data_IF_701984768898
#
_entry.id   IF_701984768898
#
_cell.length_a   1.000
_cell.length_b   1.000
_cell.length_c   1.000
_cell.angle_alpha   90.00
_cell.angle_beta   90.00
_cell.angle_gamma   90.00
#
_symmetry.space_group_name_H-M   'P 1'
#
loop_
_entity.id
_entity.type
_entity.pdbx_description
1 polymer ?
#
# COMPACT_ATOMS: atom_id res chain seq x y z
N UNK A 1 -30.83 -4.16 -10.49
CA UNK A 1 -32.32 -4.35 -10.68
C UNK A 1 -32.25 -4.55 -12.21
N UNK A 2 -32.12 -4.62 -13.10
CA UNK A 2 -32.00 -5.17 -14.30
C UNK A 2 -31.86 -6.53 -14.65
N UNK A 3 -32.69 -7.46 -14.63
CA UNK A 3 -32.69 -8.67 -15.32
C UNK A 3 -33.29 -9.97 -14.61
N UNK A 4 -33.92 -9.68 -13.17
CA UNK A 4 -34.30 -11.05 -12.50
C UNK A 4 -36.11 -11.13 -13.06
N UNK A 5 -36.40 -10.31 -13.90
CA UNK A 5 -38.23 -10.99 -14.22
C UNK A 5 -37.60 -11.05 -15.66
N UNK A 6 -36.74 -10.74 -16.43
CA UNK A 6 -36.14 -11.02 -17.64
C UNK A 6 -36.21 -12.84 -17.56
N UNK A 7 -35.42 -13.04 -16.15
CA UNK A 7 -35.11 -14.50 -15.99
C UNK A 7 -36.50 -15.08 -15.68
N UNK A 8 -37.43 -14.56 -15.18
CA UNK A 8 -38.65 -15.78 -15.23
C UNK A 8 -39.40 -16.18 -16.29
N UNK A 9 -39.37 -15.71 -17.35
CA UNK A 9 -39.75 -15.37 -18.26
C UNK A 9 -38.70 -16.44 -19.59
N UNK A 10 -37.75 -16.61 -19.16
CA UNK A 10 -36.55 -16.92 -20.03
C UNK A 10 -36.60 -18.50 -19.77
N UNK A 11 -36.76 -19.55 -21.09
CA UNK A 11 -36.73 -21.10 -20.67
C UNK A 11 -35.32 -21.69 -20.81
N UNK A 12 -34.46 -21.06 -21.56
CA UNK A 12 -33.14 -21.11 -21.43
C UNK A 12 -32.02 -20.28 -21.47
N UNK A 13 -30.90 -20.86 -21.10
CA UNK A 13 -29.77 -19.94 -20.92
C UNK A 13 -28.34 -20.68 -21.04
N UNK A 14 -27.26 -19.54 -21.55
CA UNK A 14 -25.87 -20.15 -22.18
C UNK A 14 -25.42 -18.86 -21.31
N UNK A 15 -24.45 -19.39 -20.70
CA UNK A 15 -23.09 -18.74 -20.14
C UNK A 15 -22.07 -18.53 -21.47
N UNK A 16 -21.67 -17.17 -21.81
CA UNK A 16 -20.97 -16.95 -22.80
C UNK A 16 -19.49 -16.85 -22.20
N UNK A 17 -18.47 -17.32 -22.73
CA UNK A 17 -16.88 -17.38 -22.26
C UNK A 17 -16.72 -16.15 -22.12
N UNK A 18 -17.07 -15.30 -22.68
CA UNK A 18 -16.47 -14.05 -23.01
C UNK A 18 -17.54 -12.97 -22.35
N UNK A 19 -16.88 -11.77 -21.70
CA UNK A 19 -17.93 -10.50 -21.98
C UNK A 19 -18.07 -10.06 -22.58
N UNK A 20 -19.52 -9.59 -23.23
CA UNK A 20 -19.82 -8.85 -24.55
C UNK A 20 -20.45 -8.00 -24.17
N UNK A 21 -20.67 -7.11 -22.96
CA UNK A 21 -21.02 -6.11 -22.35
C UNK A 21 -20.50 -5.46 -21.44
N UNK A 22 -19.87 -4.60 -21.84
CA UNK A 22 -19.96 -2.81 -20.46
C UNK A 22 -20.32 -1.72 -20.56
N UNK A 23 -20.72 -1.51 -19.04
CA UNK A 23 -20.92 -0.65 -18.74
C UNK A 23 -20.27 0.91 -18.49
N UNK A 24 -19.88 1.74 -19.59
CA UNK A 24 -19.62 2.75 -19.97
C UNK A 24 -20.16 3.95 -18.96
N UNK A 25 -18.62 4.73 -18.05
CA UNK A 25 -19.08 5.11 -16.97
C UNK A 25 -19.24 7.27 -17.72
N UNK A 26 -19.96 7.46 -17.95
CA UNK A 26 -20.44 8.65 -19.20
C UNK A 26 -20.58 9.82 -17.91
N UNK A 27 -20.44 10.60 -18.46
CA UNK A 27 -20.03 11.92 -17.64
C UNK A 27 -21.94 12.46 -17.34
N UNK A 28 -22.53 12.56 -15.96
CA UNK A 28 -23.81 12.14 -15.58
C UNK A 28 -24.08 11.39 -15.28
N UNK A 29 -23.78 10.08 -15.60
CA UNK A 29 -24.50 8.71 -15.22
C UNK A 29 -24.56 8.56 -13.68
N UNK A 30 -25.53 7.64 -13.42
CA UNK A 30 -25.99 7.14 -12.06
C UNK A 30 -24.46 6.49 -11.30
N UNK A 31 -23.77 5.84 -12.05
CA UNK A 31 -22.29 5.44 -11.88
C UNK A 31 -21.22 6.60 -11.31
N UNK A 32 -21.94 7.71 -11.85
CA UNK A 32 -20.59 9.07 -12.02
C UNK A 32 -20.92 10.21 -10.89
N UNK A 33 -22.06 10.04 -9.79
CA UNK A 33 -23.06 10.82 -9.31
C UNK A 33 -22.48 10.56 -7.99
N UNK A 34 -21.72 10.83 -6.86
CA UNK A 34 -21.36 10.61 -6.01
C UNK A 34 -22.27 10.23 -5.09
N UNK A 35 -21.73 9.17 -4.26
CA UNK A 35 -23.12 8.36 -3.04
C UNK A 35 -22.84 8.59 -1.97
N UNK A 36 -23.73 9.56 -1.34
CA UNK A 36 -23.85 9.73 -0.29
C UNK A 36 -24.14 8.64 0.49
N UNK A 37 -23.68 8.59 2.06
CA UNK A 37 -24.42 7.33 2.82
C UNK A 37 -25.62 7.19 3.12
N UNK A 38 -26.47 8.05 3.46
CA UNK A 38 -28.16 7.73 3.04
C UNK A 38 -29.01 7.39 1.94
N UNK A 39 -28.19 7.96 0.84
CA UNK A 39 -28.25 6.97 -0.50
C UNK A 39 -28.13 5.86 -0.74
N UNK A 40 -27.11 5.41 -0.22
CA UNK A 40 -26.56 4.20 0.09
C UNK A 40 -27.13 3.13 0.52
N UNK A 41 -27.65 3.88 1.83
CA UNK A 41 -29.09 3.00 2.62
C UNK A 41 -30.28 2.86 2.06
N UNK A 42 -30.54 3.62 1.79
CA UNK A 42 -32.05 3.92 0.96
C UNK A 42 -32.28 3.09 -0.91
N UNK A 43 -31.30 2.61 -0.67
CA UNK A 43 -31.02 2.03 -2.32
C UNK A 43 -30.94 0.74 -1.82
N UNK A 44 -29.80 0.21 -0.99
CA UNK A 44 -29.61 -1.07 -0.40
C UNK A 44 -31.21 -1.65 0.03
N UNK A 45 -32.29 -0.59 1.09
CA UNK A 45 -33.49 -1.48 1.27
C UNK A 45 -34.42 -1.30 0.38
N UNK A 46 -34.27 -0.75 -0.55
CA UNK A 46 -34.91 -0.76 -1.41
C UNK A 46 -34.94 -1.88 -2.79
N UNK A 47 -33.75 -2.35 -2.90
CA UNK A 47 -33.21 -3.42 -3.28
C UNK A 47 -33.36 -4.89 -3.09
N UNK A 48 -33.40 -5.00 -1.56
CA UNK A 48 -33.13 -6.16 -0.49
C UNK A 48 -34.61 -6.76 -0.50
N UNK A 49 -35.67 -5.13 -0.77
CA UNK A 49 -37.30 -5.54 -0.85
C UNK A 49 -37.80 -6.38 -1.76
N UNK A 50 -37.24 -5.47 -3.19
CA UNK A 50 -37.20 -6.42 -4.56
C UNK A 50 -36.98 -7.54 -4.49
N UNK A 51 -35.56 -8.42 -4.15
CA UNK A 51 -35.30 -9.86 -3.74
C UNK A 51 -35.93 -9.88 -3.13
N UNK A 52 -36.09 -9.68 -1.42
CA UNK A 52 -36.77 -10.62 -0.87
C UNK A 52 -38.49 -10.95 -1.63
N UNK A 53 -39.05 -9.99 -2.21
CA UNK A 53 -40.39 -10.11 -2.44
C UNK A 53 -40.22 -11.29 -4.14
N UNK A 54 -39.62 -11.19 -4.74
CA UNK A 54 -39.05 -11.91 -5.98
C UNK A 54 -39.24 -13.08 -5.30
N UNK A 55 -37.95 -13.92 -4.00
CA UNK A 55 -37.69 -15.26 -3.65
C UNK A 55 -38.97 -15.34 -2.87
N UNK A 56 -39.78 -14.81 -2.24
CA UNK A 56 -40.87 -15.16 -1.65
C UNK A 56 -42.04 -15.78 -2.89
N UNK A 57 -42.07 -14.77 -4.07
CA UNK A 57 -42.79 -15.47 -4.72
C UNK A 57 -42.58 -16.14 -6.25
N UNK A 58 -41.20 -17.23 -5.87
CA UNK A 58 -40.94 -18.47 -6.48
C UNK A 58 -40.97 -19.53 -5.82
N UNK A 59 -40.10 -19.14 -4.91
CA UNK A 59 -40.10 -20.38 -3.71
C UNK A 59 -41.34 -20.69 -2.72
N UNK A 60 -41.60 -21.67 -2.19
CA UNK A 60 -42.50 -22.15 -0.92
C UNK A 60 -42.48 -21.78 -0.15
N UNK A 61 -42.81 -21.47 1.29
CA UNK A 61 -43.03 -20.90 1.93
C UNK A 61 -41.52 -21.82 3.18
N UNK A 62 -41.40 -23.18 2.87
CA UNK A 62 -40.51 -23.86 3.42
C UNK A 62 -38.67 -24.25 2.98
N UNK A 63 -39.20 -23.57 2.01
CA UNK A 63 -37.63 -23.57 0.80
C UNK A 63 -37.29 -21.96 0.87
N UNK A 64 -38.37 -20.79 1.02
CA UNK A 64 -37.63 -19.80 1.79
C UNK A 64 -37.26 -19.82 2.77
N UNK A 65 -37.60 -20.79 4.13
CA UNK A 65 -37.58 -20.47 5.87
C UNK A 65 -36.01 -20.69 5.34
N UNK A 66 -35.55 -22.00 4.82
CA UNK A 66 -34.22 -22.57 4.26
C UNK A 66 -33.10 -21.74 3.79
N UNK A 67 -33.34 -21.08 2.99
CA UNK A 67 -32.68 -19.88 2.47
C UNK A 67 -32.53 -18.73 2.31
N UNK A 68 -33.58 -18.78 3.73
CA UNK A 68 -33.54 -16.79 4.35
C UNK A 68 -31.75 -16.38 4.52
N UNK A 69 -31.26 -17.31 5.06
CA UNK A 69 -29.90 -16.43 5.55
C UNK A 69 -29.49 -15.99 4.29
N UNK A 70 -29.41 -16.71 3.31
CA UNK A 70 -28.46 -16.40 1.67
C UNK A 70 -29.55 -15.03 1.28
N UNK A 71 -30.85 -15.39 1.31
CA UNK A 71 -31.44 -13.90 0.79
C UNK A 71 -31.13 -12.63 1.59
N UNK A 72 -30.46 -13.22 2.86
CA UNK A 72 -30.69 -11.72 3.94
C UNK A 72 -28.71 -11.42 3.40
N UNK A 73 -28.20 -12.45 3.17
CA UNK A 73 -26.66 -12.25 3.44
C UNK A 73 -26.19 -10.60 2.09
N UNK A 74 -27.61 -10.51 0.90
CA UNK A 74 -27.44 -9.39 0.67
C UNK A 74 -27.06 -7.82 1.10
N UNK A 75 -28.15 -7.62 2.32
CA UNK A 75 -27.89 -6.72 2.99
C UNK A 75 -26.37 -6.48 3.59
N UNK A 76 -25.59 -8.00 3.72
CA UNK A 76 -23.83 -7.74 4.47
C UNK A 76 -23.63 -7.79 2.86
N UNK A 77 -23.50 -8.25 2.19
CA UNK A 77 -22.66 -8.25 0.71
C UNK A 77 -22.89 -6.42 0.44
N UNK A 78 -22.03 -6.22 -0.23
CA UNK A 78 -21.64 -4.69 -1.42
C UNK A 78 -21.01 -4.98 -2.43
N UNK A 79 -21.60 -5.16 -3.55
CA UNK A 79 -21.09 -4.72 -4.34
C UNK A 79 -20.61 -3.43 -4.77
N UNK A 80 -19.30 -3.56 -4.80
CA UNK A 80 -18.39 -2.29 -4.58
C UNK A 80 -17.49 -2.27 -6.08
N UNK A 81 -17.99 -0.62 -6.65
CA UNK A 81 -17.61 -0.51 -7.91
C UNK A 81 -16.48 -0.12 -7.95
N UNK A 82 -15.21 -1.32 -7.01
CA UNK A 82 -14.06 -0.54 -7.12
C UNK A 82 -13.47 0.39 -5.59
N UNK A 83 -14.36 0.22 -4.72
CA UNK A 83 -14.18 1.54 -3.22
C UNK A 83 -14.40 0.45 -2.39
N UNK A 84 -13.14 -0.66 -1.91
CA UNK A 84 -13.11 -1.18 -0.90
C UNK A 84 -13.61 -1.12 0.02
N UNK A 85 -14.46 -1.88 0.53
CA UNK A 85 -15.67 -1.45 1.67
C UNK A 85 -14.55 -1.45 2.76
N UNK A 86 -14.84 -0.52 3.58
CA UNK A 86 -13.77 -0.32 4.64
C UNK A 86 -13.54 -1.11 6.09
N UNK A 87 -14.94 -1.96 6.22
CA UNK A 87 -15.40 -2.50 7.39
C UNK A 87 -14.95 -3.94 7.50
N UNK A 88 -14.91 -4.85 6.29
CA UNK A 88 -14.07 -5.89 6.48
C UNK A 88 -12.90 -6.67 6.32
N UNK A 89 -12.22 -7.07 7.41
CA UNK A 89 -11.25 -7.89 7.50
C UNK A 89 -11.28 -8.14 5.81
N UNK A 90 -9.99 -8.69 5.52
CA UNK A 90 -10.15 -9.72 4.35
C UNK A 90 -10.26 -9.59 2.70
N UNK A 91 -11.27 -8.13 2.21
CA UNK A 91 -11.87 -7.78 1.11
C UNK A 91 -10.77 -7.20 0.31
N UNK A 92 -9.91 -7.42 -0.37
CA UNK A 92 -8.87 -7.31 -1.25
C UNK A 92 -9.58 -6.64 -2.63
N UNK A 93 -9.04 -5.23 -2.83
CA UNK A 93 -9.83 -4.98 -4.53
C UNK A 93 -9.33 -5.55 -5.68
N UNK A 94 -10.11 -6.67 -6.00
CA UNK A 94 -9.79 -7.01 -7.75
C UNK A 94 -9.25 -5.47 -8.51
N UNK A 95 -8.10 -5.16 -8.86
CA UNK A 95 -7.55 -3.93 -9.79
C UNK A 95 -6.65 -3.39 -9.16
N UNK A 96 -6.42 -3.74 -7.66
CA UNK A 96 -4.85 -2.97 -6.98
C UNK A 96 -3.96 -3.98 -6.98
N UNK A 97 -3.82 -4.80 -7.63
CA UNK A 97 -2.99 -5.91 -8.35
C UNK A 97 -2.08 -4.77 -9.39
N UNK A 98 -2.52 -4.23 -9.64
CA UNK A 98 -1.82 -3.10 -10.67
C UNK A 98 -1.76 -2.02 -9.93
N UNK A 99 -0.53 -1.50 -9.46
CA UNK A 99 -0.35 -0.14 -9.16
C UNK A 99 -1.34 0.67 -9.53
N UNK A 100 -2.09 1.69 -9.91
CA UNK A 100 -3.04 2.68 -10.78
C UNK A 100 -1.61 3.67 -10.80
N UNK A 101 -1.38 3.36 -11.68
CA UNK A 101 -0.49 4.68 -12.20
C UNK A 101 -1.74 5.77 -12.37
N UNK A 102 -2.10 6.58 -12.06
CA UNK A 102 -2.52 7.78 -12.18
C UNK A 102 -2.23 8.48 -13.68
N UNK A 103 -3.07 8.24 -14.57
CA UNK A 103 -3.23 8.06 -16.14
C UNK A 103 -2.98 9.81 -15.84
N UNK A 104 -2.05 10.30 -15.12
CA UNK A 104 -0.98 11.58 -15.66
C UNK A 104 -0.24 10.59 -16.20
N UNK A 105 -0.09 11.19 -17.35
CA UNK A 105 0.66 10.98 -18.73
C UNK A 105 2.28 11.01 -17.90
N UNK A 106 2.77 9.72 -18.22
CA UNK A 106 4.35 9.16 -17.75
C UNK A 106 5.09 10.29 -18.85
N UNK A 107 4.85 10.92 -19.52
CA UNK A 107 5.54 11.75 -20.54
C UNK A 107 5.42 12.70 -20.01
N UNK A 108 5.03 13.71 -18.92
CA UNK A 108 5.03 15.02 -18.17
C UNK A 108 6.74 15.11 -17.89
N UNK A 109 7.50 16.34 -18.39
CA UNK A 109 8.60 16.45 -17.46
C UNK A 109 8.75 17.42 -16.45
N UNK A 110 9.77 17.44 -15.71
CA UNK A 110 9.93 17.94 -14.50
C UNK A 110 10.41 17.44 -13.17
N UNK A 111 10.60 17.48 -12.51
CA UNK A 111 11.10 16.91 -10.82
C UNK A 111 10.69 15.79 -10.01
N UNK A 112 9.02 16.76 -10.14
CA UNK A 112 7.90 16.23 -9.26
C UNK A 112 7.13 14.47 -10.15
N UNK A 113 7.44 14.70 -11.71
CA UNK A 113 7.56 13.64 -12.60
C UNK A 113 8.02 12.51 -12.47
N UNK A 114 9.49 13.12 -12.44
CA UNK A 114 10.57 12.28 -11.71
C UNK A 114 10.58 11.69 -10.75
N UNK A 115 10.04 11.96 -9.58
CA UNK A 115 10.60 11.23 -8.55
C UNK A 115 9.09 10.81 -8.33
N UNK A 116 7.88 10.88 -9.14
CA UNK A 116 6.69 9.99 -9.11
C UNK A 116 7.02 8.74 -10.46
N UNK A 117 7.64 8.90 -11.07
CA UNK A 117 8.15 7.91 -12.12
C UNK A 117 8.62 7.07 -11.05
N UNK A 118 10.05 7.56 -10.58
CA UNK A 118 11.35 6.64 -9.95
C UNK A 118 10.34 5.79 -8.74
N UNK A 119 9.31 6.28 -7.82
CA UNK A 119 8.91 5.84 -6.70
C UNK A 119 7.94 4.91 -7.41
N UNK A 120 6.84 5.05 -8.34
CA UNK A 120 6.03 4.19 -9.25
C UNK A 120 6.95 2.77 -9.43
N UNK A 121 7.73 3.60 -10.18
CA UNK A 121 8.73 1.58 -10.65
C UNK A 121 9.22 1.05 -9.91
N UNK A 122 10.04 1.78 -8.57
CA UNK A 122 10.20 1.13 -7.25
C UNK A 122 8.75 0.13 -6.50
N UNK A 123 7.97 0.69 -6.52
CA UNK A 123 6.55 0.16 -6.03
C UNK A 123 6.03 -1.08 -6.81
N UNK A 124 5.87 -1.03 -8.52
CA UNK A 124 6.17 -2.02 -9.18
C UNK A 124 6.70 -3.27 -8.88
N UNK A 125 8.30 -3.61 -8.44
CA UNK A 125 8.76 -4.18 -7.98
C UNK A 125 8.68 -4.92 -6.86
N UNK A 126 8.13 -3.75 -5.98
CA UNK A 126 8.32 -4.55 -4.43
C UNK A 126 6.27 -4.95 -4.07
N UNK A 127 5.46 -4.87 -4.84
CA UNK A 127 3.93 -4.98 -4.93
C UNK A 127 4.42 -6.46 -4.80
N UNK A 128 4.94 -7.43 -5.77
CA UNK A 128 4.72 -8.73 -5.88
C UNK A 128 5.55 -9.50 -4.43
N UNK A 129 6.13 -8.68 -4.06
CA UNK A 129 7.04 -9.31 -2.84
C UNK A 129 5.91 -9.34 -1.39
N UNK A 130 5.50 -7.98 -1.25
CA UNK A 130 4.25 -7.43 -0.53
C UNK A 130 2.81 -8.69 0.05
N UNK A 131 3.14 -8.52 -1.93
CA UNK A 131 1.32 -10.04 -1.84
C UNK A 131 2.13 -11.57 -1.21
N UNK A 132 3.54 -11.35 -1.53
CA UNK A 132 3.77 -13.04 -1.31
C UNK A 132 3.48 -13.15 -0.18
N UNK A 133 3.88 -12.07 0.50
CA UNK A 133 4.33 -12.31 2.19
C UNK A 133 3.18 -11.68 3.36
N UNK A 134 2.07 -11.55 2.46
CA UNK A 134 1.41 -10.78 3.14
C UNK A 134 1.17 -9.68 3.92
N UNK A 135 1.67 -8.59 3.69
CA UNK A 135 2.68 -7.48 3.71
C UNK A 135 1.97 -6.69 3.34
N UNK A 136 1.65 -5.46 3.83
CA UNK A 136 1.22 -3.96 3.08
C UNK A 136 3.25 -3.77 2.68
N UNK A 137 2.49 -2.96 0.99
CA UNK A 137 3.78 -2.10 0.53
C UNK A 137 4.49 -1.29 1.45
N UNK A 138 4.26 -0.27 2.04
CA UNK A 138 4.93 0.43 3.04
C UNK A 138 5.55 -0.58 3.95
N UNK A 139 5.51 -1.57 4.82
CA UNK A 139 6.54 -2.72 5.18
C UNK A 139 7.52 -3.30 4.38
N UNK A 140 7.23 -3.38 3.36
CA UNK A 140 8.04 -3.88 2.28
C UNK A 140 9.18 -2.88 1.93
N UNK A 141 8.74 -1.82 2.20
CA UNK A 141 9.44 -0.46 1.72
C UNK A 141 10.56 0.01 3.07
N UNK A 142 9.82 -0.22 4.03
CA UNK A 142 10.54 -0.50 5.42
C UNK A 142 11.89 -1.44 5.66
N UNK A 143 11.40 -2.47 5.65
CA UNK A 143 12.36 -3.84 5.33
C UNK A 143 13.47 -3.73 4.64
N UNK A 144 13.27 -3.30 3.45
CA UNK A 144 14.53 -2.54 2.31
C UNK A 144 15.08 -1.52 3.07
N UNK A 145 14.42 -0.73 3.42
CA UNK A 145 15.28 0.62 4.01
C UNK A 145 16.36 -0.19 5.14
N UNK A 146 15.68 -0.93 6.52
CA UNK A 146 16.45 -1.17 7.09
C UNK A 146 17.60 -2.97 6.65
N UNK A 147 17.49 -3.16 5.78
CA UNK A 147 18.14 -4.00 5.07
C UNK A 147 19.77 -3.15 4.56
N UNK A 148 19.64 -1.42 4.23
CA UNK A 148 20.50 -0.99 3.92
C UNK A 148 21.84 -0.57 4.84
N UNK A 149 23.05 -0.23 4.29
CA UNK A 149 23.63 -0.22 5.34
C UNK A 149 23.95 1.35 5.72
N UNK A 150 23.05 1.58 6.74
CA UNK A 150 22.88 3.18 7.02
C UNK A 150 22.68 2.20 8.44
N UNK A 151 23.19 3.63 9.75
CA UNK A 151 22.34 4.27 11.19
C UNK A 151 21.26 4.57 11.63
N UNK A 152 20.19 3.95 12.03
CA UNK A 152 19.08 4.56 11.91
C UNK A 152 19.15 4.63 14.18
N UNK A 153 18.98 5.79 14.14
CA UNK A 153 19.19 5.66 15.70
C UNK A 153 17.75 6.09 16.28
N UNK A 154 16.52 6.48 15.32
CA UNK A 154 15.34 7.32 16.36
C UNK A 154 14.34 7.01 15.43
N UNK A 155 12.91 7.02 16.05
CA UNK A 155 11.68 7.15 15.42
C UNK A 155 11.52 8.12 14.37
N UNK A 156 11.95 9.45 14.88
CA UNK A 156 11.76 10.42 14.49
C UNK A 156 12.75 10.39 12.82
N UNK A 157 13.43 9.82 12.79
CA UNK A 157 14.17 9.63 11.58
C UNK A 157 13.69 8.26 10.15
N UNK A 158 13.54 7.91 11.29
CA UNK A 158 11.98 6.94 10.25
C UNK A 158 11.25 7.51 9.71
N UNK A 159 10.54 8.52 10.64
CA UNK A 159 9.44 8.84 10.02
C UNK A 159 9.26 9.63 8.59
N UNK A 160 10.81 10.49 8.93
CA UNK A 160 11.04 11.51 8.00
C UNK A 160 11.54 10.87 6.89
N UNK A 161 12.53 9.65 6.82
CA UNK A 161 12.71 8.71 6.01
C UNK A 161 11.41 8.32 5.11
N UNK A 162 10.95 7.25 6.01
CA UNK A 162 9.91 6.61 4.80
C UNK A 162 8.35 7.60 4.61
N UNK A 163 8.21 8.91 4.67
CA UNK A 163 7.42 9.55 4.94
C UNK A 163 6.01 9.22 5.45
N UNK A 164 5.88 8.53 6.98
CA UNK A 164 4.93 7.49 7.30
C UNK A 164 4.59 8.81 8.78
N UNK A 165 3.68 8.37 9.06
CA UNK A 165 2.93 9.14 10.63
C UNK A 165 3.39 8.39 11.57
N UNK A 166 3.48 9.32 12.41
CA UNK A 166 3.90 8.06 13.94
C UNK A 166 3.07 6.95 13.96
N UNK A 167 1.67 7.10 13.46
CA UNK A 167 0.64 5.95 13.68
C UNK A 167 0.87 4.66 12.71
N UNK A 168 1.56 5.16 11.41
CA UNK A 168 1.38 4.34 10.59
C UNK A 168 2.68 3.28 10.22
N UNK A 169 3.61 4.33 10.70
CA UNK A 169 4.50 3.43 11.66
C UNK A 169 5.18 2.39 12.33
N UNK A 170 4.25 3.06 13.56
CA UNK A 170 4.41 2.09 14.94
C UNK A 170 3.17 0.78 14.51
N UNK A 171 2.07 1.15 13.76
CA UNK A 171 1.67 0.06 12.90
C UNK A 171 2.30 -1.35 12.01
N UNK A 172 3.38 -0.51 11.19
CA UNK A 172 3.79 -1.25 10.29
C UNK A 172 5.35 -2.13 11.14
N UNK A 173 5.60 -1.40 12.59
CA UNK A 173 6.34 -2.23 13.02
C UNK A 173 6.29 -2.76 13.85
N UNK A 174 4.65 -3.11 14.77
CA UNK A 174 4.36 -3.95 15.27
C UNK A 174 3.92 -5.15 14.26
N UNK A 175 3.85 -5.20 13.03
CA UNK A 175 3.21 -6.10 12.13
C UNK A 175 4.35 -6.70 11.81
N UNK A 176 5.65 -6.22 11.52
CA UNK A 176 7.24 -7.03 10.96
C UNK A 176 7.48 -7.58 12.49
N UNK A 177 7.40 -7.01 13.44
CA UNK A 177 7.77 -7.64 14.60
C UNK A 177 6.86 -9.02 14.97
N UNK A 178 5.53 -8.85 15.03
CA UNK A 178 4.57 -9.73 15.03
C UNK A 178 5.11 -11.63 14.31
N UNK A 179 5.37 -10.92 12.96
CA UNK A 179 5.42 -11.95 11.68
C UNK A 179 7.08 -12.29 12.17
N UNK A 180 7.81 -12.06 13.41
CA UNK A 180 9.47 -12.32 13.84
C UNK A 180 10.34 -11.86 12.39
N UNK A 181 9.96 -10.76 11.99
CA UNK A 181 10.75 -10.31 10.63
C UNK A 181 11.60 -9.60 11.26
N UNK A 182 11.94 -8.84 12.22
CA UNK A 182 12.57 -7.55 12.94
C UNK A 182 12.32 -7.50 14.29
N UNK A 183 12.99 -7.59 15.04
CA UNK A 183 13.34 -6.77 17.01
C UNK A 183 13.89 -5.53 16.77
N UNK A 184 13.28 -4.91 17.76
CA UNK A 184 13.72 -3.76 17.75
C UNK A 184 13.85 -3.68 19.73
N UNK A 185 15.28 -2.77 20.05
CA UNK A 185 15.78 -2.65 20.95
C UNK A 185 16.02 -1.38 21.63
N UNK A 186 15.45 -0.92 23.04
CA UNK A 186 15.55 0.04 23.55
C UNK A 186 16.69 0.78 24.22
N UNK A 187 17.99 0.95 23.00
CA UNK A 187 19.10 1.46 23.92
C UNK A 187 19.18 2.42 25.34
N UNK A 188 19.59 2.85 26.11
CA UNK A 188 19.94 4.29 26.81
C UNK A 188 21.44 4.43 26.59
N UNK A 189 21.41 5.60 25.50
CA UNK A 189 23.01 6.27 25.96
C UNK A 189 22.87 7.37 26.35
N UNK A 190 24.17 7.67 26.98
CA UNK A 190 24.46 8.68 27.54
C UNK A 190 24.30 9.90 26.76
N UNK A 191 24.27 11.23 26.88
CA UNK A 191 24.41 12.24 25.90
C UNK A 191 25.88 12.85 25.65
N UNK A 192 26.87 12.22 26.72
CA UNK A 192 28.43 12.36 26.23
C UNK A 192 29.31 11.72 25.09
N UNK A 193 28.91 10.89 24.60
CA UNK A 193 29.69 9.89 23.63
C UNK A 193 29.39 11.12 22.27
N UNK A 194 27.94 11.97 22.18
CA UNK A 194 27.63 12.74 21.03
C UNK A 194 28.76 14.23 20.53
N UNK A 195 29.38 14.43 22.11
CA UNK A 195 29.63 15.95 21.85
C UNK A 195 31.08 15.64 21.61
N UNK A 196 31.98 14.44 21.47
CA UNK A 196 33.79 14.50 20.94
C UNK A 196 33.56 14.62 19.40
N UNK A 197 32.70 14.44 18.77
CA UNK A 197 33.42 15.10 17.38
C UNK A 197 32.65 16.45 16.66
N UNK A 198 32.13 17.19 17.85
CA UNK A 198 31.93 18.53 16.98
C UNK A 198 32.92 19.50 17.81
N UNK A 199 33.69 20.39 17.74
CA UNK A 199 35.07 20.81 17.81
C UNK A 199 34.65 21.88 19.50
N UNK A 200 35.19 22.08 20.05
CA UNK A 200 35.45 23.10 20.92
C UNK A 200 35.12 24.49 20.95
N UNK A 201 34.21 24.53 21.70
CA UNK A 201 34.35 26.40 22.65
C UNK A 201 33.23 26.28 23.25
N UNK A 202 33.42 27.33 24.45
CA UNK A 202 32.69 27.92 25.34
C UNK A 202 32.16 27.26 26.60
N UNK A 203 32.66 27.98 27.88
CA UNK A 203 32.42 27.10 28.67
C UNK A 203 30.50 27.87 28.90
N UNK A 204 30.19 27.13 30.16
CA UNK A 204 29.29 27.56 30.75
C UNK A 204 28.87 26.54 31.69
N UNK A 205 28.96 26.36 33.10
CA UNK A 205 28.19 25.07 34.25
C UNK A 205 27.01 25.63 33.89
N UNK A 206 25.87 24.47 33.81
CA UNK A 206 24.71 24.78 34.79
C UNK A 206 24.50 23.07 35.16
N UNK A 207 24.50 22.69 36.10
CA UNK A 207 23.64 21.29 36.62
C UNK A 207 23.90 20.24 35.69
N UNK A 208 24.47 19.37 36.17
CA UNK A 208 24.59 18.04 35.57
C UNK A 208 23.44 17.03 35.92
N UNK A 209 22.59 16.84 35.50
CA UNK A 209 21.11 15.80 35.96
C UNK A 209 21.78 14.57 34.08
N UNK A 210 22.68 13.53 34.41
CA UNK A 210 23.04 12.96 32.77
C UNK A 210 21.25 12.37 32.50
N UNK A 211 21.45 13.22 31.16
CA UNK A 211 20.60 13.31 30.47
C UNK A 211 20.56 12.18 29.26
N UNK A 212 19.54 10.83 29.17
CA UNK A 212 20.21 9.89 28.78
C UNK A 212 19.19 10.12 27.38
N UNK A 213 20.10 9.40 26.34
CA UNK A 213 19.07 9.20 24.69
C UNK A 213 18.62 8.11 24.80
N UNK A 214 17.40 7.64 24.33
CA UNK A 214 17.06 6.41 23.90
C UNK A 214 16.88 6.43 22.65
N UNK A 215 18.45 5.20 21.83
CA UNK A 215 18.73 5.13 20.64
C UNK A 215 17.73 3.87 20.45
N UNK A 216 17.38 3.28 19.04
CA UNK A 216 16.75 2.24 18.66
C UNK A 216 17.39 1.50 17.81
N UNK A 217 17.66 0.18 18.23
CA UNK A 217 18.25 -0.72 17.83
C UNK A 217 17.35 -1.32 17.20
N UNK A 218 17.41 -1.52 15.31
CA UNK A 218 16.53 -2.58 14.88
C UNK A 218 17.41 -3.94 14.10
N UNK A 219 16.91 -5.26 14.72
CA UNK A 219 17.88 -5.98 13.53
C UNK A 219 16.59 -6.78 12.72
N UNK A 220 17.23 -7.06 11.73
CA UNK A 220 16.43 -8.12 10.53
C UNK A 220 16.46 -8.98 10.98
N UNK A 221 15.72 -10.30 11.55
CA UNK A 221 15.73 -11.70 12.05
C UNK A 221 15.81 -12.92 11.02
N UNK A 222 16.16 -14.02 10.93
CA UNK A 222 16.14 -14.61 10.17
C UNK A 222 14.78 -15.10 8.97
N UNK A 223 13.58 -14.83 9.53
CA UNK A 223 12.25 -14.77 8.82
C UNK A 223 12.80 -13.85 7.62
N UNK A 224 13.29 -12.66 7.75
CA UNK A 224 13.10 -11.78 7.08
C UNK A 224 14.42 -12.25 5.67
N UNK A 225 14.82 -13.06 5.87
CA UNK A 225 15.70 -13.77 4.88
C UNK A 225 15.30 -13.96 3.22
N UNK A 226 14.16 -14.37 3.57
CA UNK A 226 13.69 -15.07 1.87
C UNK A 226 12.74 -14.04 1.50
N UNK A 227 12.81 -12.61 2.20
CA UNK A 227 12.28 -11.17 1.83
C UNK A 227 13.47 -10.54 1.20
N UNK A 228 14.28 -10.57 2.19
CA UNK A 228 16.52 -9.86 2.15
C UNK A 228 16.56 -10.54 0.05
N UNK A 229 16.31 -12.06 -0.02
CA UNK A 229 16.51 -12.40 -1.58
C UNK A 229 15.37 -12.06 -1.93
N UNK A 230 14.61 -12.06 -1.95
CA UNK A 230 13.39 -11.70 -2.88
C UNK A 230 13.76 -9.77 -3.45
N UNK A 231 13.86 -8.86 -2.40
CA UNK A 231 14.46 -8.27 -2.61
C UNK A 231 15.57 -7.25 -3.24
N UNK A 232 16.68 -8.06 -2.95
CA UNK A 232 17.30 -8.33 -4.01
C UNK A 232 17.57 -8.66 -5.21
N UNK A 233 16.49 -9.11 -5.81
CA UNK A 233 16.48 -9.78 -7.05
C UNK A 233 15.44 -8.59 -7.80
N UNK A 234 14.47 -7.91 -7.15
CA UNK A 234 13.31 -6.96 -7.71
C UNK A 234 14.31 -5.30 -7.47
N UNK A 235 15.21 -5.42 -6.73
CA UNK A 235 16.74 -3.98 -6.61
C UNK A 235 17.20 -4.34 -8.41
N UNK A 236 17.13 -5.50 -8.73
CA UNK A 236 18.46 -5.91 -9.49
C UNK A 236 17.52 -5.29 -10.94
N UNK A 237 16.49 -6.39 -10.71
CA UNK A 237 15.09 -5.87 -11.63
C UNK A 237 14.84 -4.51 -11.93
N UNK A 238 14.72 -3.72 -10.93
CA UNK A 238 14.29 -1.74 -10.87
C UNK A 238 15.70 -1.35 -11.84
N UNK A 239 16.85 -1.87 -11.44
CA UNK A 239 18.33 -1.05 -12.11
C UNK A 239 18.12 -1.86 -13.51
N UNK A 240 17.82 -2.52 -13.75
CA UNK A 240 17.94 -3.15 -15.21
C UNK A 240 16.79 -2.51 -15.70
N UNK A 241 15.76 -2.28 -15.07
CA UNK A 241 14.37 -1.97 -15.91
C UNK A 241 14.81 -0.41 -16.28
N UNK A 242 15.55 0.48 -15.77
CA UNK A 242 15.86 2.01 -15.54
C UNK A 242 16.67 2.35 -16.64
N UNK A 243 17.60 1.23 -16.55
CA UNK A 243 18.80 1.31 -17.68
C UNK A 243 18.74 0.78 -19.10
N UNK A 244 17.69 -0.06 -19.06
CA UNK A 244 17.30 -1.04 -20.54
C UNK A 244 18.00 -0.47 -22.01
N UNK A 245 17.46 1.42 -22.05
CA UNK A 245 17.67 1.80 -22.75
C UNK A 245 19.11 2.32 -23.05
N UNK A 246 20.04 2.26 -22.01
CA UNK A 246 21.58 2.75 -22.38
C UNK A 246 22.63 1.71 -22.44
N UNK A 247 23.83 2.23 -23.02
CA UNK A 247 24.96 1.33 -23.16
C UNK A 247 25.77 1.13 -21.87
N UNK A 248 26.53 0.62 -21.58
CA UNK A 248 27.48 0.22 -20.44
C UNK A 248 28.51 1.35 -20.40
N UNK A 249 28.87 2.50 -21.16
CA UNK A 249 29.31 3.90 -21.54
C UNK A 249 28.50 4.65 -20.84
N UNK A 250 27.18 4.55 -21.05
CA UNK A 250 25.96 5.48 -21.00
C UNK A 250 26.10 5.56 -19.26
N UNK A 251 25.40 4.19 -19.07
CA UNK A 251 25.72 3.77 -17.92
C UNK A 251 26.68 4.19 -16.63
N UNK A 252 28.02 4.16 -17.16
CA UNK A 252 29.15 4.67 -16.08
C UNK A 252 28.78 6.09 -16.27
N UNK A 253 29.00 6.50 -17.47
CA UNK A 253 29.42 8.20 -17.54
C UNK A 253 27.91 8.58 -16.54
N UNK A 254 26.67 8.08 -16.14
CA UNK A 254 25.44 8.43 -15.33
C UNK A 254 25.63 8.03 -13.86
N UNK A 255 26.48 6.71 -13.64
CA UNK A 255 26.53 6.69 -12.41
C UNK A 255 27.69 7.77 -11.70
N UNK A 256 28.43 8.51 -12.64
CA UNK A 256 29.37 9.23 -12.14
C UNK A 256 29.15 10.59 -12.28
N UNK A 257 28.06 11.07 -12.95
CA UNK A 257 27.17 12.38 -12.65
C UNK A 257 26.16 12.06 -11.71
N UNK A 258 25.52 11.40 -11.36
CA UNK A 258 24.45 10.39 -10.47
C UNK A 258 25.39 10.72 -8.85
N UNK A 259 26.79 10.99 -9.09
CA UNK A 259 27.41 10.58 -7.84
C UNK A 259 27.99 12.09 -7.13
N UNK A 260 27.95 13.43 -8.33
CA UNK A 260 28.52 13.94 -8.31
C UNK A 260 27.18 15.12 -7.36
N UNK A 261 26.26 14.86 -8.07
CA UNK A 261 24.63 15.47 -7.84
C UNK A 261 24.65 14.99 -6.31
N UNK A 262 24.54 13.82 -5.75
CA UNK A 262 24.33 13.27 -4.87
C UNK A 262 25.59 14.04 -3.95
N UNK A 263 26.86 14.34 -4.13
CA UNK A 263 27.65 15.12 -3.26
C UNK A 263 26.89 16.98 -3.25
N UNK A 264 26.63 17.21 -4.06
CA UNK A 264 26.17 18.89 -4.35
C UNK A 264 24.52 18.90 -3.11
N UNK A 265 24.29 17.85 -3.40
CA UNK A 265 22.88 17.75 -2.47
C UNK A 265 23.23 17.97 -1.09
N UNK A 266 23.95 16.79 -0.65
CA UNK A 266 24.94 16.89 0.61
C UNK A 266 24.75 17.60 1.09
N UNK A 267 26.16 18.86 0.08
CA UNK A 267 26.69 19.96 1.06
C UNK A 267 25.62 20.80 1.24
N UNK A 268 24.48 20.79 1.29
CA UNK A 268 22.93 22.05 0.69
C UNK A 268 22.27 21.39 1.87
N UNK A 269 21.69 19.91 2.48
CA UNK A 269 21.69 19.43 3.33
C UNK A 269 22.09 19.75 4.48
#
# INVERSE_FOLDING_TARGET
>A
MFNLEYIRHASSFYALGVPIYYYVKTKGSLASQGLSLTKTINMKKMVFAYYHNFYKSILTEEDYEKNRLQVYKFLLDAASDGMASLVLPGTKKLGDERTSACSIDVEGDGILMDEYRDRKLLDRYLEPIALKNDLQLQDIRLVMYLSQPHRISSRKELMDYTNMTKNTLSASLQRLISKGIMKIEELKVPIQTEIQAAQQDSAKKTSRRGKTVRKLEITLLPAADSILKSLSVAENDYEQARYADLTDEEIVQYAYLNSKIKQSIQKIL
#
